data_IF_350076162983
#
_entry.id   IF_350076162983
#
_cell.length_a   1.000
_cell.length_b   1.000
_cell.length_c   1.000
_cell.angle_alpha   90.00
_cell.angle_beta   90.00
_cell.angle_gamma   90.00
#
_symmetry.space_group_name_H-M   'P 1'
#
loop_
_entity.id
_entity.type
_entity.pdbx_description
1 polymer ?
#
# COMPACT_ATOMS: atom_id res chain seq x y z
N UNK A 1 -29.13 7.65 -7.82
CA UNK A 1 -28.57 7.89 -9.03
C UNK A 1 -27.58 8.46 -8.36
N UNK A 2 -27.06 8.94 -6.76
CA UNK A 2 -26.12 9.38 -6.13
C UNK A 2 -25.62 8.49 -5.38
N UNK A 3 -24.97 7.37 -5.50
CA UNK A 3 -24.66 6.29 -4.65
C UNK A 3 -23.61 6.15 -5.77
N UNK A 4 -23.86 6.07 -7.27
CA UNK A 4 -22.59 5.39 -8.16
C UNK A 4 -21.88 6.58 -8.34
N UNK A 5 -21.87 7.61 -7.58
CA UNK A 5 -20.87 8.99 -7.77
C UNK A 5 -19.97 8.56 -6.85
N UNK A 6 -20.29 7.86 -5.56
CA UNK A 6 -19.18 8.16 -4.26
C UNK A 6 -18.70 6.39 -4.29
N UNK A 7 -19.02 5.66 -5.17
CA UNK A 7 -18.06 4.17 -5.56
C UNK A 7 -17.32 5.10 -7.00
N UNK A 8 -17.15 5.92 -7.90
CA UNK A 8 -16.11 6.16 -8.30
C UNK A 8 -14.20 6.28 -8.30
N UNK A 9 -14.17 5.18 -7.92
CA UNK A 9 -12.60 4.89 -7.40
C UNK A 9 -11.34 5.57 -8.50
N UNK A 10 -11.94 6.26 -9.49
CA UNK A 10 -11.54 6.50 -10.30
C UNK A 10 -10.70 8.31 -9.76
N UNK A 11 -11.65 8.93 -8.65
CA UNK A 11 -11.31 10.32 -8.17
C UNK A 11 -10.06 9.86 -7.00
N UNK A 12 -9.29 10.39 -7.15
CA UNK A 12 -8.36 10.51 -6.06
C UNK A 12 -8.77 10.47 -4.82
N UNK A 13 -9.66 11.88 -4.92
CA UNK A 13 -10.27 12.15 -3.29
C UNK A 13 -11.25 10.57 -2.54
N UNK A 14 -11.74 10.21 -3.77
CA UNK A 14 -12.38 9.26 -3.02
C UNK A 14 -11.92 7.98 -2.71
N UNK A 15 -10.07 7.69 -3.38
CA UNK A 15 -9.61 6.71 -2.97
C UNK A 15 -8.95 6.81 -1.48
N UNK A 16 -8.76 8.39 -1.20
CA UNK A 16 -8.19 8.67 0.19
C UNK A 16 -8.50 8.25 1.00
N UNK A 17 -10.28 9.12 0.93
CA UNK A 17 -11.49 8.94 1.86
C UNK A 17 -11.57 7.46 2.50
N UNK A 18 -11.56 6.64 1.26
CA UNK A 18 -11.24 4.89 1.15
C UNK A 18 -10.34 4.28 2.07
N UNK A 19 -9.27 4.22 1.66
CA UNK A 19 -7.96 4.50 2.54
C UNK A 19 -8.19 5.07 4.02
N UNK A 20 -8.27 5.51 4.10
CA UNK A 20 -8.50 6.97 5.30
C UNK A 20 -9.50 6.03 6.41
N UNK A 21 -10.67 5.53 6.00
CA UNK A 21 -11.39 4.96 6.44
C UNK A 21 -11.17 2.91 6.91
N UNK A 22 -10.84 2.80 5.96
CA UNK A 22 -9.56 1.28 6.32
C UNK A 22 -9.04 1.03 7.41
N UNK A 23 -7.84 2.50 7.12
CA UNK A 23 -6.44 2.39 8.21
C UNK A 23 -7.29 2.82 9.97
N UNK A 24 -8.77 4.06 9.48
CA UNK A 24 -8.85 4.14 10.88
C UNK A 24 -9.91 2.56 11.35
N UNK A 25 -10.37 1.67 10.73
CA UNK A 25 -11.07 0.32 11.08
C UNK A 25 -9.90 -0.41 11.63
N UNK A 26 -8.94 -0.39 10.98
CA UNK A 26 -7.87 -1.23 11.27
C UNK A 26 -7.02 -0.64 12.35
N UNK A 27 -7.11 0.59 12.77
CA UNK A 27 -6.38 0.96 14.13
C UNK A 27 -7.32 0.98 15.46
N UNK A 28 -8.44 0.38 15.41
CA UNK A 28 -9.70 0.53 16.30
C UNK A 28 -9.47 -1.48 16.49
N UNK A 29 -9.34 -2.29 15.47
CA UNK A 29 -8.83 -3.76 16.30
C UNK A 29 -7.71 -4.36 16.01
N UNK A 30 -6.79 -3.72 15.97
CA UNK A 30 -4.98 -3.79 15.84
C UNK A 30 -4.77 -3.81 17.67
N UNK A 31 -5.13 -2.81 18.48
CA UNK A 31 -4.86 -3.28 19.43
C UNK A 31 -5.54 -4.47 20.48
N UNK A 32 -6.67 -4.77 20.13
CA UNK A 32 -7.73 -5.83 20.36
C UNK A 32 -7.22 -6.90 19.70
N UNK A 33 -6.50 -7.17 18.81
CA UNK A 33 -6.53 -8.58 17.82
C UNK A 33 -4.59 -8.69 18.93
N UNK A 34 -3.94 -8.05 18.62
CA UNK A 34 -2.22 -7.92 19.53
C UNK A 34 -2.08 -8.81 20.84
N UNK A 35 -4.01 -8.37 21.69
CA UNK A 35 -3.75 -8.58 22.99
C UNK A 35 -4.12 -9.97 22.80
N UNK A 36 -5.07 -10.34 21.89
CA UNK A 36 -5.31 -12.17 21.29
C UNK A 36 -4.22 -12.52 21.25
N UNK A 37 -3.26 -12.00 20.47
CA UNK A 37 -2.51 -12.89 20.14
C UNK A 37 -0.91 -13.09 20.73
N UNK A 38 -1.06 -11.92 21.94
CA UNK A 38 -0.18 -12.06 23.00
C UNK A 38 -1.20 -13.11 24.01
N UNK A 39 -2.10 -13.57 24.03
CA UNK A 39 -2.88 -14.66 25.11
C UNK A 39 -3.28 -15.97 24.34
N UNK A 40 -2.42 -16.11 23.31
CA UNK A 40 -2.71 -17.27 22.17
C UNK A 40 -4.28 -17.48 22.31
N UNK A 41 -5.13 -16.85 21.66
CA UNK A 41 -6.32 -17.08 21.69
C UNK A 41 -7.06 -17.07 23.07
N UNK A 42 -6.85 -17.38 24.03
CA UNK A 42 -7.29 -17.44 25.46
C UNK A 42 -7.87 -16.25 26.14
N UNK A 43 -9.33 -16.01 25.40
CA UNK A 43 -10.29 -14.62 25.81
C UNK A 43 -9.77 -14.56 27.48
N UNK A 44 -10.23 -15.78 28.65
CA UNK A 44 -10.55 -15.70 29.76
C UNK A 44 -9.41 -15.41 30.12
N UNK A 45 -7.92 -15.24 29.98
CA UNK A 45 -6.87 -14.67 30.57
C UNK A 45 -6.52 -13.56 30.28
N UNK A 46 -7.51 -13.00 29.47
CA UNK A 46 -6.54 -11.19 29.14
C UNK A 46 -6.92 -10.19 30.60
N UNK A 47 -6.11 -9.66 31.14
CA UNK A 47 -6.70 -8.86 32.09
C UNK A 47 -7.68 -7.60 31.84
N UNK A 48 -8.45 -7.61 32.53
CA UNK A 48 -9.65 -6.38 32.14
C UNK A 48 -8.63 -5.07 31.76
N UNK A 49 -8.08 -4.87 32.99
CA UNK A 49 -6.99 -3.36 32.87
C UNK A 49 -6.61 -3.51 31.69
N UNK A 50 -5.67 -4.33 31.07
CA UNK A 50 -5.25 -3.76 29.38
C UNK A 50 -6.42 -3.30 28.99
N UNK A 51 -7.75 -4.14 28.85
CA UNK A 51 -8.14 -3.75 27.85
C UNK A 51 -8.95 -2.50 28.31
N UNK A 52 -8.92 -2.15 29.25
CA UNK A 52 -9.66 -0.50 29.72
C UNK A 52 -7.94 0.43 29.02
N UNK A 53 -7.02 0.15 29.36
CA UNK A 53 -5.94 0.60 29.01
C UNK A 53 -5.79 1.31 27.57
N UNK A 54 -5.84 -0.17 26.91
CA UNK A 54 -6.07 0.55 25.30
C UNK A 54 -7.26 0.80 25.25
N UNK A 55 -8.26 1.10 25.53
CA UNK A 55 -9.78 1.90 25.41
C UNK A 55 -9.58 3.10 25.45
N UNK A 56 -8.92 3.25 26.85
CA UNK A 56 -8.68 4.86 27.25
C UNK A 56 -7.36 5.42 25.79
N UNK A 57 -6.50 4.67 25.50
CA UNK A 57 -5.37 5.03 24.82
C UNK A 57 -5.91 5.58 22.94
N UNK A 58 -7.19 4.74 22.93
CA UNK A 58 -7.23 4.50 21.49
C UNK A 58 -7.80 5.91 20.55
N UNK A 59 -8.00 6.55 21.20
CA UNK A 59 -8.42 7.66 20.44
C UNK A 59 -6.69 8.41 20.39
N UNK A 60 -6.29 9.02 21.24
CA UNK A 60 -4.71 8.94 20.47
C UNK A 60 -3.73 8.71 19.73
N UNK A 61 -3.96 7.12 19.74
CA UNK A 61 -3.24 5.97 18.74
C UNK A 61 -4.01 6.23 17.31
N UNK A 62 -5.26 6.81 17.37
CA UNK A 62 -5.54 6.71 15.86
C UNK A 62 -5.49 8.10 15.34
N UNK A 63 -5.00 9.32 16.37
CA UNK A 63 -4.81 10.69 15.75
C UNK A 63 -2.93 10.62 15.35
N UNK A 64 -2.65 10.23 16.10
CA UNK A 64 -1.03 10.23 15.98
C UNK A 64 -0.40 9.18 14.67
N UNK A 65 -0.92 7.84 14.53
CA UNK A 65 -0.78 7.54 13.63
C UNK A 65 -1.31 8.04 12.21
N UNK A 66 -2.16 8.30 12.21
CA UNK A 66 -3.10 9.21 11.09
C UNK A 66 -1.90 10.25 10.79
N UNK A 67 -1.58 10.94 11.74
CA UNK A 67 -1.24 12.31 11.54
C UNK A 67 0.67 11.54 10.74
N UNK A 68 1.32 10.73 11.44
CA UNK A 68 2.37 10.20 10.81
C UNK A 68 2.11 9.91 9.26
N UNK A 69 1.18 8.75 8.99
CA UNK A 69 0.65 8.32 7.75
C UNK A 69 0.77 9.77 6.66
N UNK A 70 -0.36 10.86 7.15
CA UNK A 70 -0.08 11.41 6.42
C UNK A 70 1.01 12.76 6.15
N UNK A 71 1.95 12.92 7.38
CA UNK A 71 3.42 13.44 7.38
C UNK A 71 4.15 12.57 6.01
N UNK A 72 3.88 11.15 6.07
CA UNK A 72 4.56 10.41 4.96
C UNK A 72 4.09 10.37 3.63
N UNK A 73 3.10 11.14 3.43
CA UNK A 73 2.39 11.58 1.91
C UNK A 73 2.23 10.02 1.68
N UNK A 74 2.04 8.84 2.65
CA UNK A 74 1.22 7.66 2.74
C UNK A 74 0.12 7.83 1.41
N UNK A 75 -0.71 8.39 1.87
CA UNK A 75 -2.11 9.07 0.84
C UNK A 75 -1.88 9.39 -0.03
N UNK A 76 -0.64 10.29 -0.77
CA UNK A 76 -0.89 10.87 -2.19
C UNK A 76 0.44 10.27 -2.93
N UNK A 77 0.73 9.17 -2.51
CA UNK A 77 1.55 8.30 -3.06
C UNK A 77 1.20 7.79 -4.41
N UNK A 78 1.73 8.34 -5.23
CA UNK A 78 1.28 7.81 -7.32
C UNK A 78 1.52 6.17 -7.20
N UNK A 79 0.32 5.52 -7.30
CA UNK A 79 0.00 4.43 -6.86
C UNK A 79 0.80 3.66 -8.44
N UNK A 80 1.37 4.13 -9.40
CA UNK A 80 1.66 3.40 -10.98
C UNK A 80 3.21 2.79 -10.40
N UNK A 81 3.44 2.84 -9.79
CA UNK A 81 5.43 2.53 -9.59
C UNK A 81 5.40 2.23 -8.19
N UNK A 82 4.79 0.78 -7.64
CA UNK A 82 4.88 0.28 -6.41
C UNK A 82 6.47 -0.69 -6.21
N UNK A 83 7.67 0.71 -5.82
CA UNK A 83 8.89 0.02 -5.60
C UNK A 83 9.03 -0.45 -4.60
N UNK A 84 10.41 -0.51 -4.18
CA UNK A 84 11.19 -0.93 -3.02
C UNK A 84 11.09 0.56 -2.05
N UNK A 85 10.68 1.67 -2.29
CA UNK A 85 11.05 2.38 -1.56
C UNK A 85 9.42 2.80 -1.02
N UNK A 86 8.01 2.45 -1.42
CA UNK A 86 6.84 2.35 -0.76
C UNK A 86 6.94 1.49 0.20
N UNK A 87 7.82 0.29 0.17
CA UNK A 87 7.38 -0.59 0.99
C UNK A 87 8.31 -0.22 2.67
N UNK A 88 9.28 0.75 1.97
CA UNK A 88 10.28 1.41 2.84
C UNK A 88 9.32 2.13 3.55
N UNK A 89 8.43 3.23 3.11
CA UNK A 89 7.74 4.59 3.54
C UNK A 89 6.56 3.62 4.36
N UNK A 90 6.38 2.73 3.64
CA UNK A 90 5.00 2.00 4.68
C UNK A 90 5.52 1.69 5.84
N UNK A 91 7.19 0.74 6.03
CA UNK A 91 7.79 0.23 7.20
C UNK A 91 7.86 1.38 8.38
N UNK A 92 8.66 2.18 7.78
CA UNK A 92 8.88 3.56 8.91
C UNK A 92 8.27 4.29 9.22
N UNK A 93 7.26 4.37 8.68
CA UNK A 93 5.80 5.18 9.14
C UNK A 93 4.88 4.16 10.59
N UNK A 94 4.81 2.74 10.00
CA UNK A 94 4.47 2.00 10.90
C UNK A 94 5.49 1.82 12.22
N UNK A 95 6.68 1.74 12.18
CA UNK A 95 7.39 1.33 13.10
C UNK A 95 7.43 2.84 14.03
N UNK A 96 7.45 4.13 13.16
CA UNK A 96 7.36 5.65 13.80
C UNK A 96 6.13 5.68 14.53
N UNK A 97 4.88 5.05 14.26
CA UNK A 97 3.39 4.83 15.03
C UNK A 97 3.71 3.96 16.43
N UNK A 98 4.76 2.79 15.99
CA UNK A 98 4.52 2.01 17.22
C UNK A 98 5.15 2.26 18.32
N UNK A 99 6.29 3.23 17.85
CA UNK A 99 7.31 3.85 18.97
C UNK A 99 6.38 4.92 19.56
N UNK A 100 5.83 5.75 19.04
CA UNK A 100 4.83 6.93 19.29
C UNK A 100 3.97 5.91 20.28
N UNK A 101 2.97 5.22 19.91
CA UNK A 101 2.39 4.22 20.99
C UNK A 101 3.18 3.56 22.02
N UNK A 102 3.85 2.85 22.18
CA UNK A 102 4.62 2.95 23.19
C UNK A 102 4.78 3.41 24.15
N UNK A 103 6.08 4.82 23.60
CA UNK A 103 6.38 6.00 24.49
C UNK A 103 5.00 6.58 25.18
N UNK A 104 3.41 6.76 24.50
CA UNK A 104 2.70 7.12 25.08
C UNK A 104 1.69 6.82 26.16
N UNK A 105 1.57 5.95 25.35
CA UNK A 105 1.17 4.45 26.90
C UNK A 105 2.25 4.17 28.23
N UNK A 106 3.27 4.51 27.78
CA UNK A 106 4.63 4.60 29.15
C UNK A 106 4.12 6.04 29.88
N UNK A 107 3.98 7.57 29.20
CA UNK A 107 4.05 8.63 29.66
C UNK A 107 2.72 8.09 30.46
N UNK A 108 1.71 7.63 30.10
CA UNK A 108 -0.05 7.92 30.48
C UNK A 108 0.30 6.67 31.97
N UNK A 109 1.44 5.73 32.14
CA UNK A 109 1.15 5.00 33.26
C UNK A 109 0.48 3.78 32.76
N UNK A 110 0.04 3.34 31.79
CA UNK A 110 -0.96 2.35 31.26
C UNK A 110 -0.54 1.32 31.36
N UNK A 111 -1.08 0.27 32.01
CA UNK A 111 -0.15 -1.20 32.15
C UNK A 111 -0.83 -1.98 30.91
N UNK A 112 0.47 -2.38 30.07
CA UNK A 112 0.50 -3.05 28.95
C UNK A 112 1.57 -3.97 28.70
N UNK A 113 1.62 -5.23 28.30
CA UNK A 113 2.86 -6.25 28.50
C UNK A 113 3.53 -5.68 27.12
N UNK A 114 4.74 -5.58 27.29
CA UNK A 114 5.97 -5.40 26.07
C UNK A 114 5.66 -5.98 24.83
N UNK A 115 5.47 -7.30 25.04
CA UNK A 115 5.43 -8.00 23.39
C UNK A 115 4.12 -7.58 22.85
N UNK A 116 3.41 -7.22 23.30
CA UNK A 116 1.80 -6.57 22.76
C UNK A 116 2.46 -5.41 21.55
N UNK A 117 3.24 -4.91 22.07
CA UNK A 117 3.84 -3.69 20.97
C UNK A 117 4.54 -4.15 19.59
N UNK A 118 5.32 -5.45 19.53
CA UNK A 118 5.42 -6.42 18.67
C UNK A 118 4.46 -6.70 18.04
N UNK A 119 3.19 -7.41 18.58
CA UNK A 119 2.64 -7.53 17.71
C UNK A 119 1.69 -6.74 17.15
N UNK A 120 1.36 -5.75 17.55
CA UNK A 120 0.68 -4.46 17.04
C UNK A 120 1.58 -4.14 16.14
N UNK A 121 2.72 -3.70 16.42
CA UNK A 121 4.20 -3.79 14.85
C UNK A 121 3.36 -4.25 13.86
N UNK A 122 3.30 -6.14 13.59
CA UNK A 122 3.45 -6.33 12.56
C UNK A 122 2.07 -6.91 11.63
N UNK A 123 1.33 -6.34 13.05
CA UNK A 123 -0.35 -6.22 12.29
C UNK A 123 -0.49 -5.28 12.00
N UNK A 124 0.01 -4.05 12.22
CA UNK A 124 -0.51 -3.04 11.27
C UNK A 124 0.74 -2.89 10.32
N UNK A 125 1.66 -3.41 9.93
CA UNK A 125 2.41 -3.33 8.43
C UNK A 125 2.05 -4.37 7.84
N UNK A 126 1.41 -5.60 8.00
CA UNK A 126 0.56 -6.26 7.46
C UNK A 126 -0.60 -5.97 6.84
N UNK A 127 -1.05 -5.29 7.32
CA UNK A 127 -2.56 -4.57 6.99
C UNK A 127 -2.31 -3.92 6.03
N UNK A 128 -0.88 -2.93 6.84
CA UNK A 128 -1.03 -1.65 5.43
C UNK A 128 -0.65 -1.98 4.14
N UNK A 129 0.42 -2.90 3.90
CA UNK A 129 0.58 -3.74 3.26
C UNK A 129 -0.40 -4.00 2.21
N UNK A 130 -1.30 -5.02 2.70
CA UNK A 130 -2.34 -5.88 2.08
C UNK A 130 -3.18 -5.19 1.67
N UNK A 131 -3.56 -4.10 2.36
CA UNK A 131 -4.98 -2.84 2.38
C UNK A 131 -4.40 -2.12 0.65
N UNK A 132 -2.88 -1.62 0.65
CA UNK A 132 -2.02 -0.91 -0.04
C UNK A 132 -2.27 -1.59 -1.07
N UNK A 133 -1.15 -2.83 -1.42
CA UNK A 133 -1.09 -4.06 -2.62
C UNK A 133 -2.66 -4.50 -2.82
N UNK A 134 -3.77 -5.36 -2.19
CA UNK A 134 -4.87 -5.79 -3.06
C UNK A 134 -5.83 -4.80 -3.77
N UNK A 135 -5.80 -3.05 -3.48
CA UNK A 135 -6.29 -2.18 -4.20
C UNK A 135 -5.70 -2.08 -5.81
N UNK A 136 -3.88 -2.37 -6.00
CA UNK A 136 -3.28 -2.14 -6.89
C UNK A 136 -3.56 -3.33 -7.77
N UNK A 137 -3.67 -4.60 -6.61
CA UNK A 137 -3.89 -6.34 -7.56
C UNK A 137 -5.38 -6.31 -8.22
N UNK A 138 -5.97 -5.82 -7.46
CA UNK A 138 -7.77 -5.66 -7.78
C UNK A 138 -7.99 -4.76 -8.81
N UNK A 139 -7.25 -3.67 -9.17
CA UNK A 139 -7.15 -2.64 -10.57
C UNK A 139 -6.50 -3.32 -11.35
N UNK A 140 -5.07 -4.34 -11.69
CA UNK A 140 -4.70 -4.71 -12.19
C UNK A 140 -5.69 -5.59 -12.91
N UNK A 141 -6.35 -6.31 -12.60
CA UNK A 141 -6.93 -7.28 -12.82
C UNK A 141 -8.23 -7.31 -13.34
N UNK A 142 -8.87 -6.10 -13.02
CA UNK A 142 -10.06 -5.37 -13.32
C UNK A 142 -9.68 -4.80 -14.86
N UNK A 143 -8.84 -4.09 -14.96
CA UNK A 143 -7.83 -3.28 -16.13
C UNK A 143 -8.05 -4.63 -17.32
N UNK A 144 -7.18 -5.60 -16.84
CA UNK A 144 -6.79 -6.96 -17.54
C UNK A 144 -8.14 -7.64 -18.08
N UNK A 145 -9.03 -7.76 -17.29
CA UNK A 145 -10.52 -8.21 -17.92
C UNK A 145 -11.38 -7.17 -18.74
N UNK A 146 -10.90 -5.98 -18.61
CA UNK A 146 -11.62 -5.28 -19.55
C UNK A 146 -10.85 -5.35 -21.25
N UNK A 147 -11.45 -6.42 -22.07
CA UNK A 147 -10.96 -6.84 -23.48
C UNK A 147 -11.14 -5.12 -24.13
N UNK A 148 -10.08 -4.33 -24.52
CA UNK A 148 -9.95 -3.43 -25.28
C UNK A 148 -11.04 -3.23 -26.47
N UNK A 149 -12.09 -2.87 -26.36
CA UNK A 149 -13.10 -2.13 -27.48
C UNK A 149 -12.54 -1.00 -28.19
N UNK A 150 -12.19 -0.98 -29.14
CA UNK A 150 -11.22 -0.27 -30.13
C UNK A 150 -10.28 -0.63 -30.69
N UNK A 151 -9.87 0.19 -31.95
CA UNK A 151 -8.86 0.00 -32.55
C UNK A 151 -7.21 -0.05 -31.88
N UNK A 152 -6.63 -1.29 -32.07
CA UNK A 152 -5.49 -1.74 -31.62
C UNK A 152 -4.43 -0.34 -32.28
N UNK A 153 -3.70 0.50 -31.51
CA UNK A 153 -2.55 0.86 -32.44
C UNK A 153 -1.36 0.22 -32.13
N UNK A 154 -0.88 0.55 -33.47
CA UNK A 154 0.43 -0.61 -33.45
C UNK A 154 1.61 0.49 -33.22
N UNK A 155 2.58 0.39 -32.09
CA UNK A 155 3.45 1.09 -31.74
C UNK A 155 4.89 0.69 -32.31
N UNK A 156 5.54 1.58 -32.89
CA UNK A 156 6.86 1.64 -33.09
C UNK A 156 8.24 2.42 -32.11
N UNK A 157 8.63 1.65 -31.42
CA UNK A 157 9.47 2.44 -30.49
C UNK A 157 11.10 2.50 -30.77
N UNK A 158 11.20 3.79 -31.02
CA UNK A 158 12.77 4.13 -31.41
C UNK A 158 13.43 4.33 -30.26
N UNK A 159 14.42 3.78 -30.15
CA UNK A 159 15.46 3.53 -29.12
C UNK A 159 15.29 2.70 -27.94
N UNK A 160 16.09 1.44 -28.08
CA UNK A 160 15.74 0.52 -27.04
C UNK A 160 16.68 0.54 -26.02
N UNK A 161 17.09 2.11 -25.32
CA UNK A 161 17.83 2.37 -24.23
C UNK A 161 16.73 2.15 -22.88
N UNK A 162 17.14 2.71 -21.37
CA UNK A 162 16.25 2.41 -19.83
C UNK A 162 15.44 3.25 -20.42
N UNK A 163 15.05 4.43 -20.82
CA UNK A 163 13.82 5.10 -21.23
C UNK A 163 12.96 4.51 -21.61
N UNK A 164 13.77 3.54 -23.65
CA UNK A 164 12.81 2.96 -24.22
C UNK A 164 11.80 1.64 -23.40
N UNK A 165 13.15 1.03 -22.74
CA UNK A 165 12.76 -0.79 -22.23
C UNK A 165 11.40 -0.03 -21.43
N UNK A 166 11.53 1.10 -20.49
CA UNK A 166 10.39 1.77 -19.42
C UNK A 166 9.14 1.95 -20.29
N UNK A 167 8.96 2.77 -21.26
CA UNK A 167 8.28 2.62 -22.74
C UNK A 167 7.31 1.27 -22.85
N UNK A 168 8.05 0.32 -23.15
CA UNK A 168 7.73 -0.94 -23.51
C UNK A 168 7.09 -1.64 -22.54
N UNK A 169 7.54 -1.74 -21.12
CA UNK A 169 7.07 -2.00 -20.15
C UNK A 169 5.84 -1.27 -20.01
N UNK A 170 5.27 0.44 -19.98
CA UNK A 170 4.24 0.72 -19.57
C UNK A 170 3.26 0.21 -20.14
N UNK A 171 3.62 0.07 -22.06
CA UNK A 171 3.11 -0.05 -23.34
C UNK A 171 1.97 -1.70 -22.63
N UNK A 172 3.00 -2.72 -22.49
CA UNK A 172 2.63 -3.35 -22.50
C UNK A 172 1.49 -4.12 -21.24
N UNK A 173 1.93 -3.24 -20.21
CA UNK A 173 1.27 -3.84 -18.92
C UNK A 173 0.06 -2.23 -18.56
N UNK A 174 -0.08 -1.59 -19.82
CA UNK A 174 -1.38 -0.46 -19.53
C UNK A 174 -2.22 -0.64 -20.57
N UNK A 175 -3.46 -2.15 -19.81
CA UNK A 175 -4.58 -2.16 -20.82
C UNK A 175 -5.31 -1.07 -20.91
N UNK A 176 -5.12 0.51 -20.71
CA UNK A 176 -5.59 1.74 -21.12
C UNK A 176 -5.47 2.04 -22.76
N UNK A 177 -3.90 2.12 -23.26
CA UNK A 177 -2.83 2.57 -24.19
C UNK A 177 -3.49 1.02 -25.70
N UNK A 178 -4.39 0.84 -25.54
CA UNK A 178 -4.94 -0.29 -26.59
C UNK A 178 -3.32 -0.37 -27.91
N UNK A 179 -2.43 -0.19 -27.58
CA UNK A 179 -1.14 -0.04 -28.26
C UNK A 179 -0.38 -1.60 -28.13
N UNK A 180 0.13 -2.24 -29.30
CA UNK A 180 0.93 -2.94 -29.63
C UNK A 180 1.79 -2.95 -30.17
N UNK A 181 3.02 -3.07 -29.28
CA UNK A 181 4.88 -2.63 -29.77
C UNK A 181 4.78 -3.90 -30.60
N UNK A 182 5.03 -3.13 -32.19
CA UNK A 182 5.18 -4.14 -33.18
C UNK A 182 6.87 -4.80 -33.67
N UNK A 183 7.17 -3.35 -33.32
CA UNK A 183 8.80 -3.14 -33.35
C UNK A 183 9.58 -2.35 -32.68
N UNK A 184 10.42 -2.60 -31.99
CA UNK A 184 11.83 -1.54 -31.56
C UNK A 184 13.03 -1.34 -32.13
N UNK A 185 13.24 -0.10 -32.77
CA UNK A 185 14.01 0.10 -33.41
C UNK A 185 15.51 0.30 -32.54
N UNK A 186 16.70 0.06 -32.73
CA UNK A 186 18.19 0.69 -32.18
C UNK A 186 18.88 1.73 -32.74
N UNK A 187 19.11 2.47 -32.21
CA UNK A 187 19.57 4.09 -32.89
C UNK A 187 21.10 3.59 -33.42
N UNK A 188 21.88 2.56 -32.25
CA UNK A 188 23.04 2.23 -31.65
C UNK A 188 23.12 0.93 -31.49
N UNK A 189 23.19 -0.39 -32.55
CA UNK A 189 23.75 -1.53 -33.21
C UNK A 189 25.24 -1.13 -34.02
N UNK A 190 26.10 -1.33 -33.42
CA UNK A 190 27.51 -1.82 -33.79
C UNK A 190 27.29 -3.37 -33.64
N UNK A 191 26.84 -3.56 -35.20
CA UNK A 191 26.78 -4.74 -35.69
C UNK A 191 28.10 -5.33 -35.00
N UNK A 192 27.95 -6.77 -34.62
CA UNK A 192 29.22 -7.40 -34.46
C UNK A 192 29.79 -7.96 -35.88
N UNK A 193 30.42 -7.39 -36.45
CA UNK A 193 31.38 -7.49 -37.52
C UNK A 193 31.40 -9.24 -37.38
N UNK A 194 30.60 -9.92 -38.21
CA UNK A 194 30.78 -11.39 -38.38
C UNK A 194 31.76 -11.68 -39.27
N UNK A 195 32.81 -11.76 -39.17
CA UNK A 195 34.30 -12.22 -39.99
C UNK A 195 33.90 -13.56 -40.19
N UNK A 196 33.07 -13.99 -41.15
CA UNK A 196 33.47 -15.11 -42.22
C UNK A 196 34.52 -15.09 -42.51
N UNK A 197 35.48 -16.17 -42.21
CA UNK A 197 36.42 -17.22 -42.62
C UNK A 197 35.92 -18.06 -43.97
#
# INVERSE_FOLDING_TARGET
MKMKKFFDLHNSRNRMILLCCVDILTMIVHPFLSLIFRYEFKYAWVPLEYIHSIKSYMVINIVTTLVIFLLLNLYNSVWTFAGLRELTLIGTACFLSTICQAFGMQILVLPVPRSYHIFYFFLLLCTTVLTRFSYRIFWVLKSGLRKPEGHVYHTLVIGAGEAGSMIIQELKYSAHLNSKVVAVSYTHLTLPTICSV
#
